data_IF_044904086620
#
_entry.id   IF_044904086620
#
_cell.length_a   1.000
_cell.length_b   1.000
_cell.length_c   1.000
_cell.angle_alpha   90.00
_cell.angle_beta   90.00
_cell.angle_gamma   90.00
#
_symmetry.space_group_name_H-M   'P 1'
#
loop_
_entity.id
_entity.type
_entity.pdbx_description
1 polymer ?
#
# COMPACT_ATOMS: atom_id res chain seq x y z
N UNK A 1 -7.17 -34.74 -47.91
CA UNK A 1 -7.77 -34.12 -47.26
C UNK A 1 -7.35 -34.05 -45.67
N UNK A 2 -6.23 -33.06 -45.97
CA UNK A 2 -4.98 -33.17 -44.22
C UNK A 2 -5.99 -32.16 -43.54
N UNK A 3 -6.50 -32.99 -42.28
CA UNK A 3 -7.38 -31.20 -41.40
C UNK A 3 -6.08 -31.23 -40.18
N UNK A 4 -5.87 -30.29 -40.29
CA UNK A 4 -4.98 -29.45 -39.32
C UNK A 4 -5.67 -28.98 -37.75
N UNK A 5 -5.33 -30.08 -36.84
CA UNK A 5 -5.83 -30.25 -35.52
C UNK A 5 -4.67 -29.13 -34.53
N UNK A 6 -4.69 -27.80 -35.20
CA UNK A 6 -3.20 -27.03 -34.70
C UNK A 6 -4.11 -25.74 -33.88
N UNK A 7 -5.07 -25.47 -33.77
CA UNK A 7 -5.58 -23.88 -33.77
C UNK A 7 -6.83 -23.91 -32.79
N UNK A 8 -6.85 -24.80 -31.83
CA UNK A 8 -7.88 -24.57 -31.02
C UNK A 8 -7.48 -24.99 -29.32
N UNK A 9 -6.58 -24.68 -29.07
CA UNK A 9 -5.83 -24.41 -27.70
C UNK A 9 -4.80 -23.46 -27.25
N UNK A 10 -5.38 -22.35 -27.56
CA UNK A 10 -4.29 -21.21 -27.05
C UNK A 10 -5.74 -20.07 -26.67
N UNK A 11 -6.96 -20.12 -26.52
CA UNK A 11 -7.68 -19.69 -25.85
C UNK A 11 -8.14 -19.41 -23.99
N UNK A 12 -7.36 -20.71 -23.18
CA UNK A 12 -7.48 -20.64 -21.95
C UNK A 12 -6.29 -19.42 -21.40
N UNK A 13 -5.30 -19.37 -22.04
CA UNK A 13 -3.65 -19.08 -21.40
C UNK A 13 -4.23 -17.35 -21.54
N UNK A 14 -5.14 -16.55 -21.50
CA UNK A 14 -5.04 -15.18 -21.48
C UNK A 14 -6.37 -14.58 -20.77
N UNK A 15 -7.26 -15.89 -19.66
CA UNK A 15 -8.17 -15.76 -19.04
C UNK A 15 -7.66 -15.73 -17.52
N UNK A 16 -5.74 -16.36 -17.32
CA UNK A 16 -5.46 -16.03 -15.79
C UNK A 16 -4.92 -14.72 -15.46
N UNK A 17 -4.75 -13.59 -16.09
CA UNK A 17 -4.19 -12.33 -16.11
C UNK A 17 -4.92 -10.54 -15.43
N UNK A 18 -6.54 -11.44 -15.64
CA UNK A 18 -7.54 -10.66 -15.26
C UNK A 18 -7.29 -10.38 -13.52
N UNK A 19 -6.75 -11.53 -12.93
CA UNK A 19 -6.73 -11.10 -11.28
C UNK A 19 -6.18 -9.74 -10.79
N UNK A 20 -5.82 -8.71 -11.75
CA UNK A 20 -4.81 -7.23 -11.42
C UNK A 20 -5.77 -6.31 -10.66
N UNK A 21 -5.27 -6.76 -9.52
CA UNK A 21 -4.95 -5.12 -8.53
C UNK A 21 -6.17 -4.78 -8.54
N UNK A 22 -7.68 -5.03 -7.40
CA UNK A 22 -7.78 -4.08 -6.49
C UNK A 22 -7.22 -4.59 -5.43
N UNK A 23 -7.32 -3.10 -4.31
CA UNK A 23 -6.63 -3.16 -3.13
C UNK A 23 -7.58 -3.85 -2.13
N UNK A 24 -6.95 -4.70 -1.79
CA UNK A 24 -7.61 -6.19 -0.95
C UNK A 24 -8.16 -5.50 -0.29
N UNK A 25 -8.12 -4.54 0.30
CA UNK A 25 -8.65 -3.81 1.86
C UNK A 25 -9.41 -2.25 1.22
N UNK A 26 -10.49 -1.40 1.71
CA UNK A 26 -10.62 -0.65 1.84
C UNK A 26 -9.50 0.35 2.52
N UNK A 27 -9.12 1.36 1.83
CA UNK A 27 -8.28 2.32 1.54
C UNK A 27 -9.11 2.74 3.35
N UNK A 28 -7.89 3.14 4.49
CA UNK A 28 -8.27 4.35 5.61
C UNK A 28 -8.55 5.36 5.02
N UNK A 29 -9.52 5.85 5.75
CA UNK A 29 -9.94 7.82 4.86
C UNK A 29 -8.62 8.33 5.78
N UNK A 30 -8.52 9.80 5.47
CA UNK A 30 -7.55 10.33 5.81
C UNK A 30 -7.57 11.31 7.34
N UNK A 31 -8.56 11.40 7.43
CA UNK A 31 -9.36 11.89 9.15
C UNK A 31 -9.02 11.23 10.16
N UNK A 32 -9.24 9.51 9.64
CA UNK A 32 -9.06 8.01 10.70
C UNK A 32 -7.33 8.39 10.71
N UNK A 33 -6.97 8.31 9.61
CA UNK A 33 -5.54 7.87 9.33
C UNK A 33 -4.98 9.10 10.28
N UNK A 34 -5.16 10.86 10.01
CA UNK A 34 -4.46 11.67 10.82
C UNK A 34 -4.89 11.38 12.38
N UNK A 35 -5.92 11.54 12.82
CA UNK A 35 -6.21 11.37 14.32
C UNK A 35 -5.57 9.62 14.96
N UNK A 36 -5.02 8.82 14.32
CA UNK A 36 -4.50 7.90 14.55
C UNK A 36 -2.74 7.92 14.82
N UNK A 37 -2.60 8.18 16.34
CA UNK A 37 -1.56 8.20 17.06
C UNK A 37 -0.83 7.37 17.75
N UNK A 38 -1.08 6.02 17.27
CA UNK A 38 -0.64 5.10 17.95
C UNK A 38 0.30 4.43 17.03
N UNK A 39 1.41 3.67 17.40
CA UNK A 39 2.68 3.79 17.14
C UNK A 39 2.86 2.37 16.45
N UNK A 40 2.78 1.83 15.39
CA UNK A 40 2.99 0.13 15.14
C UNK A 40 4.57 -0.13 14.54
N UNK A 41 5.08 -1.06 14.98
CA UNK A 41 5.65 -1.49 13.47
C UNK A 41 5.40 -2.34 12.52
N UNK A 42 5.55 -1.66 10.98
CA UNK A 42 4.54 -1.99 9.90
C UNK A 42 5.84 -2.26 9.07
N UNK A 43 5.57 -3.45 8.14
CA UNK A 43 6.19 -4.19 6.87
C UNK A 43 5.10 -3.32 5.79
N UNK A 44 6.30 -2.75 4.63
CA UNK A 44 5.70 -2.56 3.06
C UNK A 44 5.27 -3.47 2.37
N UNK A 45 4.08 -3.65 2.33
CA UNK A 45 3.51 -4.76 1.27
C UNK A 45 3.30 -4.36 -0.43
N UNK A 46 2.79 -3.38 -0.29
CA UNK A 46 2.74 -2.23 -1.75
C UNK A 46 2.58 -1.12 -2.01
N UNK A 47 2.81 -0.15 -2.90
CA UNK A 47 2.60 1.47 -2.95
C UNK A 47 1.61 1.09 -4.28
N UNK A 48 0.90 2.51 -3.87
CA UNK A 48 -0.37 2.71 -5.35
C UNK A 48 -0.18 4.12 -5.01
N UNK A 49 0.23 4.42 -6.49
CA UNK A 49 0.73 6.02 -6.18
C UNK A 49 -0.91 6.45 -7.58
N UNK A 50 -1.43 7.17 -6.90
CA UNK A 50 -2.57 8.21 -6.94
C UNK A 50 -3.06 8.96 -8.30
N UNK A 51 -1.11 9.45 -8.85
CA UNK A 51 -1.01 9.76 -10.02
C UNK A 51 -1.31 8.82 -10.92
N UNK A 52 -1.16 7.97 -11.26
CA UNK A 52 -0.98 6.81 -12.53
C UNK A 52 -2.29 5.69 -11.89
N UNK A 53 -2.72 5.17 -10.68
CA UNK A 53 -3.66 4.00 -10.53
C UNK A 53 -4.64 4.66 -9.44
N UNK A 54 -5.63 5.68 -9.88
CA UNK A 54 -6.09 6.77 -8.77
C UNK A 54 -7.37 5.51 -8.49
N UNK A 55 -7.06 5.76 -6.99
CA UNK A 55 -8.65 5.13 -6.29
C UNK A 55 -10.23 5.73 -6.30
N UNK A 56 -11.05 4.81 -6.04
CA UNK A 56 -12.26 5.85 -6.38
C UNK A 56 -12.42 6.90 -4.99
N UNK A 57 -11.68 6.85 -3.96
CA UNK A 57 -11.25 8.12 -2.58
C UNK A 57 -10.05 9.00 -3.27
N UNK A 58 -10.65 10.21 -4.06
CA UNK A 58 -9.69 10.92 -4.45
C UNK A 58 -9.41 11.94 -3.08
N UNK A 59 -8.49 11.95 -2.14
CA UNK A 59 -8.29 13.32 -1.58
C UNK A 59 -7.77 14.26 -2.08
N UNK A 60 -7.43 15.62 -1.57
CA UNK A 60 -6.62 16.58 -2.29
C UNK A 60 -4.97 16.26 -2.06
N UNK A 61 -4.87 15.68 -0.43
CA UNK A 61 -3.54 15.88 0.18
C UNK A 61 -3.25 13.97 -0.06
N UNK A 62 -3.38 13.15 -0.83
CA UNK A 62 -3.23 12.04 -0.37
C UNK A 62 -2.50 11.68 -1.72
N UNK A 63 -0.80 11.40 -1.78
CA UNK A 63 -0.14 11.41 -2.86
C UNK A 63 -0.24 9.64 -3.55
N UNK A 64 -0.04 8.73 -2.52
CA UNK A 64 0.10 7.37 -2.44
C UNK A 64 -0.99 6.97 -1.19
N UNK A 65 -0.79 5.40 -2.12
CA UNK A 65 -1.99 4.72 -0.39
C UNK A 65 -0.91 3.75 -0.69
N UNK A 66 -0.53 3.02 0.63
CA UNK A 66 0.71 2.07 1.08
C UNK A 66 0.18 1.03 1.93
N UNK A 67 -0.29 0.02 0.89
CA UNK A 67 -0.59 -1.55 2.18
C UNK A 67 0.13 -1.80 3.32
N UNK A 68 0.17 -2.51 4.13
CA UNK A 68 1.19 -2.41 5.02
C UNK A 68 0.25 -3.86 5.84
N UNK A 69 1.75 -4.12 6.59
CA UNK A 69 1.50 -5.45 7.51
C UNK A 69 1.73 -4.90 8.61
N UNK A 70 0.83 -4.77 9.76
CA UNK A 70 1.57 -4.53 10.91
C UNK A 70 2.11 -6.07 12.10
N UNK A 71 3.39 -6.01 11.67
CA UNK A 71 4.43 -6.91 12.66
C UNK A 71 4.38 -6.50 14.50
N UNK A 72 4.11 -5.20 14.76
CA UNK A 72 4.15 -5.04 16.02
C UNK A 72 3.29 -4.04 16.21
N UNK A 73 1.70 -3.99 17.35
CA UNK A 73 1.01 -2.66 18.10
C UNK A 73 -0.30 -3.47 18.30
N UNK A 74 -1.39 -2.50 18.19
CA UNK A 74 -2.58 -2.62 18.73
C UNK A 74 -3.20 -3.69 17.58
N UNK A 75 -3.07 -3.59 16.32
CA UNK A 75 -3.08 -4.29 15.46
C UNK A 75 -2.93 -5.32 14.48
N UNK A 76 -1.67 -5.84 15.37
CA UNK A 76 -0.66 -7.10 14.98
C UNK A 76 -1.25 -8.04 14.43
N UNK A 77 -0.79 -8.42 13.20
CA UNK A 77 -1.68 -9.63 11.99
C UNK A 77 -2.41 -9.07 11.08
N UNK A 78 -2.64 -7.78 11.26
CA UNK A 78 -3.44 -6.98 10.00
C UNK A 78 -2.68 -6.34 9.50
N UNK A 79 -3.64 -6.56 8.00
CA UNK A 79 -3.41 -6.04 6.86
C UNK A 79 -4.43 -4.64 6.54
N UNK A 80 -3.42 -3.23 6.28
CA UNK A 80 -4.08 -2.45 6.29
C UNK A 80 -3.60 -1.51 5.12
N UNK A 81 -4.51 -0.53 4.30
CA UNK A 81 -4.44 0.41 3.23
C UNK A 81 -3.94 1.80 4.27
N UNK A 82 -3.01 2.21 4.43
CA UNK A 82 -2.98 3.79 4.84
C UNK A 82 -2.52 4.51 3.29
N UNK A 83 -3.31 5.99 3.60
CA UNK A 83 -2.95 7.09 3.41
C UNK A 83 -1.43 7.41 3.55
N UNK A 84 -0.33 8.14 2.44
CA UNK A 84 0.53 9.18 2.41
C UNK A 84 1.02 10.28 1.70
N UNK A 85 1.50 11.63 2.20
CA UNK A 85 1.73 12.63 1.51
C UNK A 85 2.92 13.03 1.75
N UNK A 86 3.51 12.95 0.35
CA UNK A 86 4.71 12.70 0.09
C UNK A 86 5.47 14.07 -0.12
N UNK A 87 4.67 15.30 0.39
CA UNK A 87 4.74 16.88 0.51
C UNK A 87 4.92 16.73 1.73
N UNK A 88 3.76 15.91 3.11
CA UNK A 88 3.80 16.19 3.99
C UNK A 88 4.89 15.56 5.00
N UNK A 89 6.07 14.33 3.96
CA UNK A 89 6.97 13.74 4.57
C UNK A 89 8.05 14.13 3.84
N UNK A 90 8.16 15.42 2.98
CA UNK A 90 9.40 15.69 2.10
C UNK A 90 10.25 14.56 1.73
N UNK A 91 9.52 13.51 1.42
CA UNK A 91 9.87 12.45 0.37
C UNK A 91 9.17 11.44 -0.07
N UNK A 92 9.56 10.44 -1.22
CA UNK A 92 8.71 9.46 -1.32
C UNK A 92 8.64 8.61 -0.26
N UNK A 93 7.33 7.69 -0.48
CA UNK A 93 6.72 6.56 0.32
C UNK A 93 7.99 5.15 0.80
N UNK A 94 8.06 4.55 1.68
CA UNK A 94 9.06 3.69 2.24
C UNK A 94 8.96 2.60 1.10
N UNK A 95 9.89 2.04 0.75
CA UNK A 95 10.24 0.86 -0.40
C UNK A 95 8.99 -0.14 0.49
N UNK A 96 8.61 -0.89 -0.83
CA UNK A 96 8.49 -2.13 -0.51
C UNK A 96 9.23 -2.96 0.28
N UNK A 97 8.39 -3.95 1.07
CA UNK A 97 9.62 -5.18 2.29
C UNK A 97 10.17 -4.30 3.02
N UNK A 98 10.38 -2.60 3.33
CA UNK A 98 10.85 -1.95 4.08
C UNK A 98 10.15 -1.90 5.25
N UNK A 99 10.71 -2.21 6.82
CA UNK A 99 9.77 -2.47 7.99
C UNK A 99 10.09 -0.92 8.39
N UNK A 100 9.29 -0.12 9.15
CA UNK A 100 9.00 1.04 9.58
C UNK A 100 8.20 1.33 10.63
N UNK A 101 8.86 2.24 11.93
CA UNK A 101 7.60 2.23 13.62
C UNK A 101 7.18 3.48 13.21
N UNK A 102 6.05 3.59 13.31
CA UNK A 102 5.65 4.89 13.02
C UNK A 102 4.14 4.78 13.02
N UNK A 103 3.56 5.51 13.35
CA UNK A 103 1.99 5.94 13.49
C UNK A 103 1.54 6.53 12.05
N UNK A 104 0.32 5.85 11.74
CA UNK A 104 -0.31 6.07 10.93
C UNK A 104 -0.25 8.15 10.65
N UNK A 105 -0.90 9.14 11.44
CA UNK A 105 -1.15 10.23 11.41
C UNK A 105 0.48 11.14 11.10
N UNK A 106 1.82 10.45 11.06
CA UNK A 106 3.25 10.55 10.39
C UNK A 106 3.35 10.64 9.43
N UNK A 107 2.34 10.17 8.70
CA UNK A 107 2.26 9.74 7.39
C UNK A 107 1.42 11.03 6.38
N UNK A 108 0.52 11.46 7.03
CA UNK A 108 -0.17 12.23 6.98
C UNK A 108 -0.28 13.90 7.15
N UNK A 109 0.70 14.01 7.97
CA UNK A 109 0.76 15.45 8.79
C UNK A 109 2.46 15.29 8.89
N UNK A 110 2.69 16.28 8.49
CA UNK A 110 4.35 17.09 8.60
C UNK A 110 4.78 17.02 10.32
N UNK A 111 3.86 16.42 11.28
CA UNK A 111 4.74 16.68 12.84
C UNK A 111 4.81 15.21 13.29
N UNK A 112 4.92 14.45 12.84
CA UNK A 112 5.86 13.19 13.10
C UNK A 112 7.22 12.72 12.90
N UNK A 113 7.87 12.66 14.13
CA UNK A 113 9.24 12.16 13.88
C UNK A 113 9.03 10.53 13.57
N UNK A 114 9.56 10.57 12.37
CA UNK A 114 9.69 8.62 11.95
C UNK A 114 11.08 8.46 12.34
N UNK A 115 11.15 7.17 13.51
CA UNK A 115 12.59 6.64 14.09
C UNK A 115 12.63 5.93 13.04
N UNK A 116 13.62 5.58 12.32
CA UNK A 116 13.96 4.16 11.70
C UNK A 116 14.39 3.13 12.90
N UNK A 117 13.82 1.76 12.67
CA UNK A 117 14.17 0.65 13.58
C UNK A 117 15.53 0.59 13.42
N UNK A 118 16.66 0.75 14.89
CA UNK A 118 17.84 0.48 14.72
C UNK A 118 18.17 -0.53 14.20
N UNK A 119 18.86 -1.02 13.47
CA UNK A 119 19.46 -2.25 13.03
C UNK A 119 20.11 -2.94 14.36
N UNK A 120 19.88 -4.27 14.42
CA UNK A 120 20.98 -4.72 15.60
C UNK A 120 22.08 -4.81 15.32
N UNK A 121 23.10 -4.70 15.87
CA UNK A 121 24.42 -4.93 15.87
C UNK A 121 24.80 -6.23 16.00
#
# INVERSE_FOLDING_TARGET
>A
MRMLPGLVLLLPALALVACHGQPRIPPTAYDVAKADTAIRALRIIKIWDMAIEPLEERHLFISHFVEVEVEEGPDKGAQLTLPYDDRARRGPPPKVGSRVVVAPATWVTADGDVREPRRPR
#
